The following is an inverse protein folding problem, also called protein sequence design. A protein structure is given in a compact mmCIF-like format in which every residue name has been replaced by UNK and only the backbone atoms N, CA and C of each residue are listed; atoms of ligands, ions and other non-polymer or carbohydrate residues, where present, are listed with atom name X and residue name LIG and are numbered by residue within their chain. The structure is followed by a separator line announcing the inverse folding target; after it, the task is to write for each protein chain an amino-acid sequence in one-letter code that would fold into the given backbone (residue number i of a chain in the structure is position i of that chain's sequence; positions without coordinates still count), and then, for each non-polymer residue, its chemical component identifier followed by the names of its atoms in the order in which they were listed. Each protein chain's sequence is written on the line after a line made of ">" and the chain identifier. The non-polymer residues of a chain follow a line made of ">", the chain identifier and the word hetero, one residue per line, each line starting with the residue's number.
data_IF_891888608328
#
_entry.id   IF_891888608328
#
_cell.length_a   1.000
_cell.length_b   1.000
_cell.length_c   1.000
_cell.angle_alpha   90.00
_cell.angle_beta   90.00
_cell.angle_gamma   90.00
#
_symmetry.space_group_name_H-M   'P 1'
#
loop_
_entity.id
_entity.type
_entity.pdbx_description
1 polymer ?
#
# COMPACT_ATOMS: atom_id res chain seq x y z
N UNK A 1 -27.35 -31.36 18.44
CA UNK A 1 -26.39 -31.05 16.80
C UNK A 1 -25.15 -31.74 16.90
N UNK A 2 -24.31 -32.42 16.56
CA UNK A 2 -23.30 -33.33 16.44
C UNK A 2 -22.77 -32.27 15.23
N UNK A 3 -21.63 -32.02 15.69
CA UNK A 3 -20.32 -31.25 14.65
C UNK A 3 -19.74 -32.28 14.09
N UNK A 4 -19.18 -31.83 13.23
CA UNK A 4 -18.53 -32.92 12.07
C UNK A 4 -17.58 -31.63 11.47
N UNK A 5 -16.05 -32.61 10.74
CA UNK A 5 -15.33 -31.26 10.07
C UNK A 5 -16.36 -31.28 8.68
N UNK A 6 -16.89 -31.81 8.03
CA UNK A 6 -17.54 -31.50 6.94
C UNK A 6 -18.94 -30.34 6.78
N UNK A 7 -19.76 -30.34 8.55
CA UNK A 7 -20.62 -29.43 8.12
C UNK A 7 -19.53 -28.08 9.25
N UNK A 8 -18.56 -28.01 9.52
CA UNK A 8 -17.91 -27.11 10.09
C UNK A 8 -17.05 -26.10 8.95
N UNK A 9 -16.65 -27.02 8.01
CA UNK A 9 -15.89 -26.08 6.03
C UNK A 9 -17.53 -26.23 5.32
N UNK A 10 -18.46 -26.63 5.68
CA UNK A 10 -18.99 -25.84 4.62
C UNK A 10 -19.99 -25.79 4.61
N UNK A 11 -20.75 -25.48 6.51
CA UNK A 11 -22.10 -24.03 6.74
C UNK A 11 -21.70 -23.07 6.29
N UNK A 12 -22.12 -22.09 4.98
CA UNK A 12 -22.00 -20.55 5.16
C UNK A 12 -21.71 -19.71 6.39
N UNK A 13 -23.16 -19.84 7.37
CA UNK A 13 -23.25 -19.67 8.66
C UNK A 13 -22.04 -19.39 9.68
N UNK A 14 -21.55 -20.59 9.02
CA UNK A 14 -20.21 -21.02 10.37
C UNK A 14 -18.69 -19.87 9.73
N UNK A 15 -18.95 -20.30 8.42
CA UNK A 15 -17.22 -20.20 7.79
C UNK A 15 -17.34 -18.71 8.26
N UNK A 16 -18.57 -17.67 7.58
CA UNK A 16 -18.98 -16.30 7.37
C UNK A 16 -18.52 -15.94 9.15
N UNK A 17 -19.01 -16.34 10.26
CA UNK A 17 -18.99 -16.29 11.67
C UNK A 17 -17.30 -15.94 11.52
N UNK A 18 -16.84 -16.95 12.00
CA UNK A 18 -15.01 -17.30 11.82
C UNK A 18 -14.84 -16.30 10.68
N UNK A 19 -15.04 -16.10 9.69
CA UNK A 19 -14.41 -14.82 8.43
C UNK A 19 -15.21 -13.53 9.50
N UNK A 20 -15.77 -12.97 9.85
CA UNK A 20 -16.40 -11.84 10.99
C UNK A 20 -15.59 -12.09 12.09
N UNK A 21 -14.92 -12.85 13.05
CA UNK A 21 -14.03 -13.09 14.01
C UNK A 21 -12.64 -12.89 13.24
N UNK A 22 -12.05 -12.91 12.68
CA UNK A 22 -10.79 -12.43 11.47
C UNK A 22 -10.28 -10.99 11.27
N UNK A 23 -11.91 -11.00 10.84
CA UNK A 23 -11.91 -9.19 10.27
C UNK A 23 -11.98 -8.42 11.77
N UNK A 24 -12.56 -8.91 12.74
CA UNK A 24 -12.69 -8.09 13.69
C UNK A 24 -11.46 -8.22 14.79
N UNK A 25 -10.73 -8.90 15.10
CA UNK A 25 -9.45 -8.90 15.43
C UNK A 25 -8.11 -8.34 14.83
N UNK A 26 -8.28 -8.42 13.56
CA UNK A 26 -7.23 -7.40 12.47
C UNK A 26 -5.71 -7.75 13.24
N UNK A 27 -5.26 -9.14 13.01
CA UNK A 27 -3.65 -8.60 13.67
C UNK A 27 -2.59 -7.84 12.38
N UNK A 28 -3.01 -8.11 11.84
CA UNK A 28 -2.64 -7.82 10.11
C UNK A 28 -3.44 -6.39 9.65
N UNK A 29 -2.45 -5.40 9.17
CA UNK A 29 -3.17 -4.44 8.51
C UNK A 29 -2.61 -4.45 7.39
N UNK A 30 -4.19 -4.09 6.63
CA UNK A 30 -3.99 -4.01 5.19
C UNK A 30 -3.41 -2.43 4.63
N UNK A 31 -2.51 -2.25 3.40
CA UNK A 31 -1.99 -1.23 3.32
C UNK A 31 -2.36 -0.49 2.40
N UNK A 32 -3.14 -1.11 1.32
CA UNK A 32 -3.21 -0.96 -0.63
C UNK A 32 -4.30 0.14 0.16
N UNK A 33 -5.68 -0.30 0.79
CA UNK A 33 -6.51 0.33 1.30
C UNK A 33 -6.91 1.90 1.41
N UNK A 34 -5.66 2.44 2.11
CA UNK A 34 -5.52 3.73 2.51
C UNK A 34 -5.09 4.38 1.17
N UNK A 35 -5.18 3.78 -0.19
CA UNK A 35 -4.69 4.76 -1.42
C UNK A 35 -6.07 4.07 -2.43
N UNK A 36 -6.79 3.26 -2.38
CA UNK A 36 -7.57 2.37 -3.12
C UNK A 36 -8.26 1.81 -2.64
N UNK A 37 -10.05 1.63 -3.55
CA UNK A 37 -11.26 1.13 -2.77
C UNK A 37 -11.73 0.29 -3.93
N UNK A 38 -12.41 -0.67 -3.07
CA UNK A 38 -12.81 -1.69 -4.00
C UNK A 38 -14.20 -1.29 -5.03
N UNK A 39 -13.54 -1.02 -6.60
CA UNK A 39 -14.45 -0.89 -6.96
C UNK A 39 -15.71 -1.85 -8.21
N UNK A 40 -16.33 -2.38 -8.05
CA UNK A 40 -17.18 -3.09 -8.65
C UNK A 40 -17.24 -3.16 -10.23
N UNK A 41 -17.32 -4.20 -10.79
CA UNK A 41 -17.05 -4.22 -12.57
C UNK A 41 -17.81 -5.64 -13.29
N UNK A 42 -18.42 -5.58 -13.74
CA UNK A 42 -19.06 -6.38 -14.50
C UNK A 42 -18.51 -7.56 -15.52
N UNK A 43 -17.54 -6.68 -15.96
CA UNK A 43 -16.76 -6.47 -17.46
C UNK A 43 -15.00 -7.35 -16.92
N UNK A 44 -14.32 -8.50 -17.36
CA UNK A 44 -12.80 -8.71 -16.99
C UNK A 44 -12.22 -7.06 -18.01
N UNK A 45 -12.60 -7.01 -18.58
CA UNK A 45 -11.50 -5.58 -19.26
C UNK A 45 -12.27 -4.04 -19.09
N UNK A 46 -11.68 -2.99 -18.52
CA UNK A 46 -11.27 -1.97 -18.51
C UNK A 46 -10.91 -1.23 -19.47
N UNK A 47 -11.93 0.19 -19.44
CA UNK A 47 -10.73 1.44 -19.88
C UNK A 47 -11.58 2.47 -18.84
N UNK A 48 -9.89 3.18 -18.31
CA UNK A 48 -10.00 4.33 -17.46
C UNK A 48 -9.42 5.48 -18.32
N UNK A 49 -9.50 6.46 -17.58
CA UNK A 49 -9.04 7.75 -18.51
C UNK A 49 -8.00 8.23 -16.86
N UNK A 50 -6.50 8.74 -17.57
CA UNK A 50 -5.92 8.59 -16.43
C UNK A 50 -5.29 10.15 -16.93
N UNK A 51 -5.55 10.90 -15.84
CA UNK A 51 -5.08 12.30 -15.23
C UNK A 51 -6.46 12.94 -15.01
N UNK A 52 -6.19 14.34 -14.82
CA UNK A 52 -6.93 15.74 -13.99
C UNK A 52 -6.51 16.54 -14.76
N UNK A 53 -7.44 17.26 -15.54
CA UNK A 53 -7.12 18.58 -16.50
C UNK A 53 -6.92 19.58 -15.17
N UNK A 54 -5.76 20.15 -14.16
CA UNK A 54 -5.47 21.07 -13.95
C UNK A 54 -5.24 22.51 -14.43
N UNK A 55 -5.96 23.56 -14.17
CA UNK A 55 -5.81 24.99 -15.07
C UNK A 55 -6.74 25.68 -15.93
N UNK A 56 -7.64 26.13 -16.06
CA UNK A 56 -8.37 26.36 -16.50
C UNK A 56 -7.60 27.83 -17.73
N UNK A 57 -7.70 27.91 -18.81
CA UNK A 57 -6.95 28.56 -19.51
C UNK A 57 -7.41 29.59 -19.22
N UNK A 58 -6.87 31.42 -19.57
CA UNK A 58 -7.55 32.17 -18.72
C UNK A 58 -7.98 32.49 -20.40
N UNK A 59 -8.96 33.42 -20.16
CA UNK A 59 -9.91 33.80 -21.20
C UNK A 59 -9.20 35.03 -21.98
N UNK A 60 -9.68 34.76 -23.36
CA UNK A 60 -9.27 35.56 -24.03
C UNK A 60 -9.51 36.90 -24.19
N UNK A 61 -9.91 38.28 -23.91
CA UNK A 61 -10.33 39.58 -24.34
C UNK A 61 -10.56 39.97 -25.67
N UNK A 62 -12.09 39.33 -25.94
CA UNK A 62 -12.16 40.09 -27.31
C UNK A 62 -13.05 41.08 -27.80
N UNK A 63 -12.77 42.07 -28.45
CA UNK A 63 -13.94 43.09 -29.06
C UNK A 63 -15.22 42.87 -28.94
N UNK A 64 -16.21 43.59 -28.95
CA UNK A 64 -17.56 43.64 -28.69
C UNK A 64 -18.36 43.01 -30.09
N UNK A 65 -18.09 42.53 -31.07
CA UNK A 65 -18.10 42.67 -32.25
C UNK A 65 -17.37 41.26 -32.61
N UNK A 66 -16.53 41.04 -32.22
CA UNK A 66 -15.29 40.11 -32.70
C UNK A 66 -15.83 38.41 -31.98
N UNK A 67 -15.41 37.68 -33.33
CA UNK A 67 -15.86 35.85 -33.00
C UNK A 67 -14.97 35.76 -31.42
N UNK A 68 -15.47 34.70 -31.18
CA UNK A 68 -15.39 34.05 -29.77
C UNK A 68 -14.04 32.85 -29.98
N UNK A 69 -12.79 32.88 -29.62
CA UNK A 69 -11.76 31.73 -30.32
C UNK A 69 -12.46 30.77 -29.86
N UNK A 70 -12.49 29.66 -30.83
CA UNK A 70 -13.12 27.89 -30.27
C UNK A 70 -11.35 27.56 -29.61
N UNK A 71 -11.69 26.89 -28.47
CA UNK A 71 -10.57 26.04 -27.94
C UNK A 71 -10.66 24.47 -28.03
N UNK A 72 -9.64 23.91 -28.17
CA UNK A 72 -10.25 22.47 -28.30
C UNK A 72 -9.81 21.81 -26.88
N UNK A 73 -10.47 21.07 -27.13
CA UNK A 73 -10.55 19.91 -25.49
C UNK A 73 -8.67 19.29 -24.94
N UNK A 74 -8.20 19.64 -23.99
CA UNK A 74 -6.90 18.86 -23.43
C UNK A 74 -7.15 17.54 -23.25
N UNK A 75 -6.19 16.90 -24.26
CA UNK A 75 -6.45 15.33 -24.69
C UNK A 75 -6.14 14.90 -22.90
N UNK A 76 -6.72 13.76 -22.63
CA UNK A 76 -6.66 12.79 -21.20
C UNK A 76 -6.21 11.34 -21.81
N UNK A 77 -5.00 11.22 -20.92
CA UNK A 77 -4.65 10.33 -21.23
C UNK A 77 -5.19 8.56 -21.16
N UNK A 78 -5.34 7.65 -21.81
CA UNK A 78 -6.57 6.29 -21.49
C UNK A 78 -5.27 5.39 -21.21
N UNK A 79 -5.80 4.39 -20.32
CA UNK A 79 -5.10 3.37 -19.96
C UNK A 79 -6.51 2.37 -20.19
N UNK A 80 -5.74 0.81 -20.51
CA UNK A 80 -6.90 -0.48 -21.33
C UNK A 80 -6.50 -1.10 -20.19
N UNK A 81 -6.80 -1.96 -19.29
CA UNK A 81 -6.37 -2.82 -18.15
C UNK A 81 -7.38 -3.99 -18.35
N UNK A 82 -7.03 -5.26 -17.96
CA UNK A 82 -7.52 -6.62 -17.74
C UNK A 82 -7.26 -6.97 -16.11
N UNK A 83 -8.71 -7.42 -15.56
CA UNK A 83 -8.78 -8.05 -14.29
C UNK A 83 -7.86 -9.47 -14.18
N UNK A 84 -6.86 -9.52 -13.55
CA UNK A 84 -6.17 -10.80 -12.92
C UNK A 84 -6.96 -11.28 -12.04
N UNK A 85 -6.98 -12.43 -12.13
CA UNK A 85 -7.11 -13.86 -11.50
C UNK A 85 -5.76 -13.78 -10.31
N UNK A 86 -6.63 -13.82 -8.59
CA UNK A 86 -5.82 -14.15 -7.46
C UNK A 86 -6.94 -15.14 -6.68
N UNK A 87 -5.80 -15.99 -6.05
CA UNK A 87 -6.88 -17.18 -5.49
C UNK A 87 -5.50 -18.05 -5.38
N UNK A 88 -5.94 -18.79 -3.81
CA UNK A 88 -4.57 -19.05 -3.66
C UNK A 88 -5.62 -20.39 -2.50
N UNK A 89 -5.03 -21.50 -2.49
CA UNK A 89 -5.63 -22.43 -1.90
C UNK A 89 -4.37 -23.20 -0.43
N UNK A 90 -5.23 -23.57 0.23
CA UNK A 90 -4.60 -24.27 1.79
C UNK A 90 -4.78 -25.50 1.71
N UNK A 91 -3.72 -26.34 2.35
CA UNK A 91 -4.13 -27.56 2.57
C UNK A 91 -3.50 -27.71 3.94
N UNK A 92 -4.72 -28.43 4.97
CA UNK A 92 -4.58 -28.68 6.18
C UNK A 92 -3.60 -30.23 6.06
N UNK A 93 -2.79 -30.45 6.74
CA UNK A 93 -2.07 -31.37 7.39
C UNK A 93 -2.48 -32.63 7.94
N UNK A 94 -2.48 -33.56 7.97
CA UNK A 94 -3.14 -34.91 8.16
C UNK A 94 -3.29 -34.78 10.14
N UNK A 95 -2.10 -34.50 10.36
CA UNK A 95 -1.87 -34.52 12.07
C UNK A 95 -2.75 -33.48 12.58
N UNK A 96 -2.92 -32.17 12.23
CA UNK A 96 -3.76 -30.90 12.41
C UNK A 96 -5.13 -31.33 12.10
N UNK A 97 -5.36 -32.37 10.67
CA UNK A 97 -7.07 -32.54 10.87
C UNK A 97 -7.23 -33.85 12.02
N UNK A 98 -6.51 -34.33 12.67
CA UNK A 98 -6.34 -35.78 13.33
C UNK A 98 -6.70 -34.62 15.26
N UNK A 99 -5.99 -33.50 15.19
CA UNK A 99 -6.14 -33.01 16.28
C UNK A 99 -7.42 -31.84 16.58
N UNK A 100 -7.91 -31.39 14.71
CA UNK A 100 -8.98 -31.20 14.79
C UNK A 100 -10.63 -32.05 15.19
N UNK A 101 -9.96 -33.54 15.06
CA UNK A 101 -11.06 -34.42 14.92
C UNK A 101 -11.29 -34.62 16.61
N UNK A 102 -10.08 -35.08 16.88
CA UNK A 102 -10.24 -34.76 18.60
C UNK A 102 -11.32 -33.22 19.14
N UNK A 103 -10.69 -32.08 19.04
CA UNK A 103 -11.50 -31.41 19.40
C UNK A 103 -12.60 -31.25 19.31
N UNK A 104 -13.50 -31.47 18.07
CA UNK A 104 -14.76 -32.19 17.42
C UNK A 104 -15.21 -33.39 18.43
N UNK A 105 -14.72 -34.22 18.78
CA UNK A 105 -15.30 -35.35 19.62
C UNK A 105 -15.29 -34.60 21.42
N UNK A 106 -14.17 -34.12 21.77
CA UNK A 106 -14.50 -32.94 22.82
C UNK A 106 -15.68 -32.44 22.72
N UNK A 107 -16.10 -31.57 22.23
CA UNK A 107 -17.34 -30.73 21.79
C UNK A 107 -18.53 -31.72 21.73
N UNK A 108 -18.52 -32.72 20.77
CA UNK A 108 -20.01 -33.47 20.78
C UNK A 108 -20.06 -34.32 22.51
N UNK A 109 -18.91 -34.52 23.18
CA UNK A 109 -19.32 -35.20 24.53
C UNK A 109 -19.58 -34.26 25.61
N UNK A 110 -19.09 -32.81 25.42
CA UNK A 110 -19.31 -31.94 26.26
C UNK A 110 -20.59 -31.88 26.50
N UNK A 111 -20.63 -31.09 27.76
CA UNK A 111 -22.00 -30.99 28.67
C UNK A 111 -22.57 -29.37 27.80
N UNK A 112 -24.02 -29.33 27.50
CA UNK A 112 -24.06 -27.52 27.14
C UNK A 112 -23.64 -26.45 27.92
N UNK A 113 -23.52 -26.42 29.06
CA UNK A 113 -22.88 -25.68 29.63
C UNK A 113 -20.87 -25.29 28.98
N UNK A 114 -20.61 -26.18 28.75
CA UNK A 114 -18.98 -26.51 28.52
C UNK A 114 -19.18 -26.25 27.15
N UNK A 115 -19.92 -26.71 25.79
CA UNK A 115 -19.82 -26.37 24.51
C UNK A 115 -19.19 -25.41 23.85
N UNK A 116 -19.94 -24.44 24.70
CA UNK A 116 -19.26 -22.85 24.17
C UNK A 116 -17.78 -23.05 24.39
N UNK A 117 -16.98 -23.09 25.22
CA UNK A 117 -15.31 -23.26 25.36
C UNK A 117 -15.14 -24.07 24.17
N UNK A 118 -15.42 -25.57 24.62
CA UNK A 118 -15.09 -26.60 23.46
C UNK A 118 -15.09 -25.74 21.94
N UNK A 119 -16.23 -25.09 21.85
CA UNK A 119 -16.30 -24.28 20.48
C UNK A 119 -15.09 -23.16 20.04
N UNK A 120 -14.82 -22.22 21.36
CA UNK A 120 -14.01 -21.64 21.02
C UNK A 120 -12.40 -22.03 20.74
N UNK A 121 -11.92 -23.44 21.09
CA UNK A 121 -10.67 -23.71 20.88
C UNK A 121 -10.87 -24.56 19.64
N UNK A 122 -11.98 -24.75 19.37
CA UNK A 122 -11.95 -25.12 17.62
C UNK A 122 -11.75 -24.20 16.83
N UNK A 123 -12.58 -22.77 16.81
CA UNK A 123 -12.66 -21.89 15.85
C UNK A 123 -11.29 -20.94 16.38
N UNK A 124 -10.45 -21.31 17.64
CA UNK A 124 -9.46 -20.74 17.74
C UNK A 124 -8.05 -21.38 17.08
N UNK A 125 -8.43 -22.84 16.74
CA UNK A 125 -8.09 -23.45 15.62
C UNK A 125 -7.59 -23.73 14.28
N UNK A 126 -9.15 -23.06 13.99
CA UNK A 126 -9.29 -22.88 12.33
C UNK A 126 -8.82 -21.38 12.21
N UNK A 127 -9.03 -20.47 12.98
CA UNK A 127 -8.88 -19.30 12.86
C UNK A 127 -7.66 -18.77 11.80
N UNK A 128 -6.45 -19.53 12.02
CA UNK A 128 -5.20 -18.81 11.59
C UNK A 128 -5.20 -19.35 10.11
N UNK A 129 -6.11 -20.56 9.96
CA UNK A 129 -6.34 -20.83 8.30
C UNK A 129 -7.21 -20.23 7.85
N UNK A 130 -8.09 -19.36 8.11
CA UNK A 130 -8.66 -18.80 7.56
C UNK A 130 -8.22 -17.18 7.54
N UNK A 131 -7.52 -16.82 8.55
CA UNK A 131 -6.79 -15.25 8.55
C UNK A 131 -6.23 -15.42 7.21
N UNK A 132 -5.44 -16.63 7.16
CA UNK A 132 -3.86 -17.20 5.96
C UNK A 132 -4.54 -16.90 4.95
N UNK A 133 -5.92 -17.62 4.40
CA UNK A 133 -6.46 -17.38 3.33
C UNK A 133 -7.73 -16.04 3.01
N UNK A 134 -7.59 -15.22 3.57
CA UNK A 134 -8.43 -14.18 3.85
C UNK A 134 -7.60 -13.13 3.56
N UNK A 135 -6.15 -12.66 3.98
CA UNK A 135 -5.07 -12.21 4.14
C UNK A 135 -4.13 -11.87 3.10
N UNK A 136 -4.02 -13.57 2.24
CA UNK A 136 -2.69 -13.51 1.66
C UNK A 136 -3.29 -12.49 0.15
N UNK A 137 -4.24 -12.61 -0.46
CA UNK A 137 -4.87 -11.79 -1.38
C UNK A 137 -4.31 -10.24 -1.35
N UNK A 138 -4.90 -9.24 0.28
CA UNK A 138 -4.64 -8.13 0.09
C UNK A 138 -2.87 -7.75 0.44
N UNK A 139 -1.99 -9.12 0.63
CA UNK A 139 -0.85 -8.78 1.23
C UNK A 139 -0.10 -8.58 -0.23
N UNK A 140 -0.65 -9.51 -1.42
CA UNK A 140 -0.24 -9.43 -2.57
C UNK A 140 -0.25 -7.84 -3.06
N UNK A 141 -1.72 -7.49 -3.08
CA UNK A 141 -1.86 -5.80 -3.38
C UNK A 141 -0.91 -4.96 -2.64
N UNK A 142 -0.83 -5.35 -1.30
CA UNK A 142 0.29 -4.87 -0.76
C UNK A 142 1.45 -4.20 -1.48
N UNK A 143 1.97 -5.39 -1.72
CA UNK A 143 3.23 -5.64 -2.50
C UNK A 143 3.22 -4.83 -3.89
N UNK A 144 2.08 -5.19 -4.43
CA UNK A 144 1.96 -4.65 -6.09
C UNK A 144 1.84 -3.26 -6.05
N UNK A 145 0.89 -2.45 -5.13
CA UNK A 145 0.91 -1.16 -4.70
C UNK A 145 1.68 -0.38 -4.28
N UNK A 146 2.68 -0.98 -3.65
CA UNK A 146 4.19 -0.39 -2.90
C UNK A 146 5.16 -0.18 -4.37
N UNK A 147 4.77 -1.26 -4.67
CA UNK A 147 6.10 -1.19 -5.91
C UNK A 147 5.24 -0.08 -6.83
N UNK A 148 4.09 0.18 -7.33
CA UNK A 148 2.92 1.27 -8.42
C UNK A 148 3.98 2.26 -7.53
N UNK A 149 3.90 2.56 -6.37
CA UNK A 149 3.98 4.18 -5.96
C UNK A 149 5.46 4.50 -5.95
N UNK A 150 6.54 3.12 -5.68
CA UNK A 150 7.95 3.75 -5.48
C UNK A 150 8.44 3.97 -7.16
N UNK A 151 8.08 2.84 -7.83
CA UNK A 151 9.01 2.46 -8.76
C UNK A 151 8.14 3.11 -10.19
N UNK A 152 6.88 3.35 -10.18
CA UNK A 152 6.14 3.20 -11.01
C UNK A 152 5.56 2.06 -12.23
N UNK A 153 6.40 0.48 -11.55
CA UNK A 153 5.90 -0.57 -11.98
C UNK A 153 5.83 -1.43 -11.53
N UNK A 154 5.09 -2.06 -11.58
CA UNK A 154 4.92 -3.66 -10.72
C UNK A 154 4.85 -4.89 -12.24
N UNK A 155 5.51 -5.92 -11.81
CA UNK A 155 5.28 -7.13 -12.24
C UNK A 155 4.82 -8.41 -11.17
N UNK A 156 4.32 -8.73 -11.66
CA UNK A 156 3.75 -9.96 -10.84
C UNK A 156 3.61 -11.08 -12.22
N UNK A 157 4.65 -12.73 -11.46
CA UNK A 157 4.76 -13.70 -12.41
C UNK A 157 3.44 -14.40 -12.18
N UNK A 158 3.87 -15.63 -12.86
CA UNK A 158 2.53 -15.91 -12.58
C UNK A 158 3.29 -17.32 -11.52
N UNK A 159 2.00 -17.77 -10.46
CA UNK A 159 2.47 -18.66 -9.64
C UNK A 159 4.04 -18.31 -8.91
N UNK A 160 4.23 -16.91 -8.87
CA UNK A 160 5.59 -16.43 -8.42
C UNK A 160 6.86 -17.56 -8.67
N UNK A 161 6.81 -18.82 -9.11
CA UNK A 161 7.77 -19.46 -9.83
C UNK A 161 7.86 -19.47 -11.38
N UNK A 162 8.82 -18.53 -11.69
CA UNK A 162 8.75 -17.98 -13.44
C UNK A 162 9.02 -19.86 -14.18
N UNK A 163 8.78 -21.12 -14.00
CA UNK A 163 8.82 -22.51 -14.72
C UNK A 163 8.18 -22.13 -15.73
N UNK A 164 7.53 -20.71 -16.55
CA UNK A 164 6.97 -20.67 -17.69
C UNK A 164 7.34 -19.12 -18.40
N UNK A 165 8.14 -18.28 -17.88
CA UNK A 165 9.43 -17.29 -18.01
C UNK A 165 8.21 -15.73 -18.82
N UNK A 166 6.60 -15.87 -18.11
CA UNK A 166 5.71 -15.35 -18.43
C UNK A 166 4.95 -14.40 -17.45
N UNK A 167 5.51 -13.08 -17.53
CA UNK A 167 4.79 -12.09 -16.45
C UNK A 167 3.23 -11.87 -16.78
N UNK A 168 2.59 -12.30 -15.50
CA UNK A 168 1.19 -12.70 -15.85
C UNK A 168 0.36 -10.81 -15.71
N UNK A 169 1.20 -9.50 -14.57
CA UNK A 169 0.84 -8.59 -14.70
C UNK A 169 2.31 -7.66 -15.51
N UNK A 170 2.18 -6.78 -15.86
CA UNK A 170 2.77 -5.88 -16.40
C UNK A 170 2.32 -4.21 -16.34
N UNK A 171 2.20 -3.56 -15.28
CA UNK A 171 1.68 -2.40 -15.03
C UNK A 171 2.98 -1.14 -15.16
N UNK A 172 2.58 -0.38 -15.95
CA UNK A 172 3.85 0.93 -15.82
C UNK A 172 2.74 2.27 -16.09
N UNK A 173 3.24 2.85 -15.21
CA UNK A 173 2.78 4.20 -14.60
C UNK A 173 3.11 4.96 -15.08
N UNK A 174 2.46 6.39 -15.76
CA UNK A 174 3.38 7.44 -16.81
C UNK A 174 3.69 7.65 -15.36
N UNK A 175 5.02 8.10 -14.44
CA UNK A 175 5.51 8.93 -13.46
C UNK A 175 6.72 9.43 -14.10
N UNK A 176 6.79 10.79 -13.61
CA UNK A 176 7.92 11.88 -13.99
C UNK A 176 9.50 11.14 -13.36
N UNK A 177 10.27 10.43 -13.93
CA UNK A 177 11.49 10.34 -13.45
C UNK A 177 12.28 11.68 -12.89
N UNK A 178 12.45 11.83 -12.11
CA UNK A 178 13.92 12.68 -12.08
C UNK A 178 15.28 12.30 -10.72
N UNK A 179 16.28 12.24 -11.52
CA UNK A 179 17.54 11.76 -11.24
C UNK A 179 18.15 13.18 -10.34
N UNK A 180 18.62 13.34 -9.54
CA UNK A 180 19.76 14.16 -8.36
C UNK A 180 20.96 13.94 -9.20
N UNK A 181 21.76 14.88 -9.42
CA UNK A 181 23.46 14.95 -9.77
C UNK A 181 24.07 14.66 -8.51
N UNK A 182 25.48 14.17 -8.71
CA UNK A 182 26.25 13.83 -7.58
C UNK A 182 26.74 15.32 -6.37
N UNK A 183 26.32 16.41 -7.68
CA UNK A 183 26.69 17.67 -6.72
C UNK A 183 25.37 18.42 -5.77
N UNK A 184 24.12 18.31 -5.84
CA UNK A 184 23.07 18.11 -5.64
C UNK A 184 22.91 17.46 -4.09
N UNK A 185 24.13 16.67 -3.57
CA UNK A 185 23.87 15.42 -2.60
C UNK A 185 23.63 16.32 -1.15
N UNK A 186 24.85 17.55 -1.42
CA UNK A 186 24.62 18.40 0.13
C UNK A 186 23.89 19.62 -0.05
N UNK A 187 23.00 19.75 -1.11
CA UNK A 187 21.83 20.94 -1.25
C UNK A 187 20.79 20.19 -1.13
N UNK A 188 19.88 18.74 -1.17
CA UNK A 188 19.57 18.17 -1.56
C UNK A 188 17.91 18.94 -0.62
N UNK A 189 17.76 19.63 -0.14
CA UNK A 189 16.54 20.04 0.27
C UNK A 189 16.13 21.39 -0.62
N UNK A 190 17.22 22.08 -0.87
CA UNK A 190 17.36 22.87 -2.21
C UNK A 190 16.86 22.52 -3.28
N UNK A 191 17.61 21.70 -3.71
CA UNK A 191 17.16 21.08 -4.95
C UNK A 191 15.19 21.00 -5.24
N UNK A 192 15.57 20.06 -4.32
CA UNK A 192 14.02 19.41 -4.07
C UNK A 192 12.76 21.12 -4.05
N UNK A 193 13.16 21.88 -3.69
CA UNK A 193 12.26 22.94 -3.66
C UNK A 193 11.98 23.11 -4.73
N UNK A 194 13.46 23.83 -5.37
CA UNK A 194 13.61 24.23 -7.09
C UNK A 194 12.34 23.19 -8.04
N UNK A 195 13.13 21.64 -7.65
CA UNK A 195 12.17 20.88 -8.75
C UNK A 195 10.58 21.38 -8.82
N UNK A 196 9.97 20.72 -7.01
CA UNK A 196 9.05 20.78 -7.00
C UNK A 196 8.35 22.46 -7.00
N UNK A 197 9.00 23.69 -7.48
CA UNK A 197 8.35 24.77 -7.78
C UNK A 197 8.21 24.69 -9.37
N UNK A 198 9.77 24.09 -10.39
CA UNK A 198 9.03 24.15 -12.03
C UNK A 198 7.94 23.09 -12.19
N UNK A 199 8.00 21.79 -11.13
CA UNK A 199 6.71 21.02 -11.42
C UNK A 199 5.51 21.55 -11.47
N UNK A 200 5.13 22.44 -9.89
CA UNK A 200 4.12 23.16 -9.62
C UNK A 200 3.57 23.52 -10.99
N UNK A 201 3.83 24.38 -11.90
CA UNK A 201 3.15 24.76 -13.06
C UNK A 201 2.57 23.51 -13.95
N UNK A 202 3.00 22.25 -14.04
CA UNK A 202 2.69 21.47 -14.94
C UNK A 202 1.85 20.43 -14.15
N UNK A 203 1.83 19.83 -13.29
CA UNK A 203 1.21 18.98 -12.50
C UNK A 203 0.27 19.10 -10.88
N UNK A 204 0.37 20.65 -10.81
CA UNK A 204 -0.14 22.12 -9.51
C UNK A 204 1.05 21.18 -8.75
N UNK A 205 -0.19 21.31 -7.27
CA UNK A 205 0.88 21.75 -5.46
C UNK A 205 0.76 20.07 -5.18
N UNK A 206 1.58 19.22 -4.65
CA UNK A 206 1.90 18.27 -4.12
C UNK A 206 1.97 18.26 -2.80
N UNK A 207 0.60 17.40 -1.88
CA UNK A 207 0.27 17.50 -0.83
C UNK A 207 1.03 16.69 0.52
N UNK A 208 1.57 15.50 -0.86
CA UNK A 208 2.51 14.32 0.45
C UNK A 208 3.25 14.21 -0.58
N UNK A 209 4.64 14.09 0.49
CA UNK A 209 5.75 13.20 0.55
C UNK A 209 6.02 11.42 0.72
N UNK A 210 5.78 10.43 0.16
CA UNK A 210 6.56 9.19 1.11
C UNK A 210 7.83 8.54 0.45
N UNK A 211 8.30 8.33 1.24
CA UNK A 211 9.79 7.62 1.61
C UNK A 211 9.78 6.76 2.58
N UNK A 212 10.96 5.62 2.62
CA UNK A 212 11.61 5.01 3.65
C UNK A 212 12.12 5.48 4.52
N UNK A 213 12.77 5.39 5.82
CA UNK A 213 13.45 5.86 6.37
C UNK A 213 14.75 5.41 5.87
N UNK A 214 15.29 4.19 5.66
CA UNK A 214 16.88 4.33 4.80
C UNK A 214 16.85 5.62 3.93
N UNK A 215 15.84 6.12 3.15
CA UNK A 215 16.46 7.14 2.06
C UNK A 215 16.04 8.57 2.94
N UNK A 216 15.13 8.37 3.74
CA UNK A 216 15.30 9.25 5.19
C UNK A 216 16.35 10.09 5.74
N UNK A 217 17.00 9.08 6.37
CA UNK A 217 18.58 9.03 7.20
C UNK A 217 19.46 9.40 6.02
N UNK A 218 19.71 9.11 5.01
CA UNK A 218 20.91 9.46 4.06
C UNK A 218 20.57 10.21 3.36
N UNK A 219 19.55 10.42 3.03
CA UNK A 219 19.42 11.67 1.35
C UNK A 219 18.80 13.00 2.54
N UNK A 220 17.94 12.91 3.65
CA UNK A 220 17.65 14.00 4.42
C UNK A 220 18.70 14.50 5.61
N UNK A 221 18.73 13.78 6.25
CA UNK A 221 19.51 13.73 7.81
C UNK A 221 20.88 13.68 6.99
N UNK A 222 21.49 12.83 6.43
CA UNK A 222 22.67 12.98 5.54
C UNK A 222 23.74 14.38 5.16
N UNK A 223 22.41 14.74 4.50
CA UNK A 223 22.61 16.44 3.80
C UNK A 223 23.24 16.91 4.79
N UNK A 224 24.46 17.87 4.54
CA UNK A 224 24.85 18.85 5.08
C UNK A 224 23.77 19.91 5.11
N UNK A 225 23.39 20.15 4.60
CA UNK A 225 22.40 21.52 4.42
C UNK A 225 21.15 20.97 5.27
N UNK A 226 20.59 20.15 5.43
CA UNK A 226 19.74 19.85 6.55
C UNK A 226 20.67 20.16 7.74
N UNK A 227 22.15 19.41 8.35
CA UNK A 227 22.57 19.60 8.98
C UNK A 227 22.90 20.97 9.49
N UNK A 228 22.86 22.03 9.14
CA UNK A 228 23.85 23.52 9.37
C UNK A 228 22.10 24.40 9.31
N UNK A 229 21.06 24.52 8.13
CA UNK A 229 19.99 24.64 8.14
C UNK A 229 18.68 25.01 9.46
N UNK A 230 18.97 23.38 9.68
CA UNK A 230 17.67 23.09 10.33
C UNK A 230 18.00 22.92 11.95
N UNK A 231 18.85 22.69 12.10
CA UNK A 231 19.39 22.47 13.74
C UNK A 231 19.14 23.98 14.07
N UNK A 232 19.21 25.09 13.64
CA UNK A 232 18.62 26.49 14.03
C UNK A 232 17.51 26.58 14.81
N UNK A 233 16.57 25.92 13.55
CA UNK A 233 15.27 25.57 14.02
C UNK A 233 14.43 25.02 14.91
N UNK A 234 15.58 23.89 15.72
CA UNK A 234 14.99 23.25 16.41
C UNK A 234 15.92 23.52 17.47
N UNK A 235 16.09 24.36 18.43
CA UNK A 235 16.78 24.98 19.71
C UNK A 235 16.03 24.22 20.79
N UNK A 236 15.11 23.79 20.83
CA UNK A 236 13.81 23.19 21.83
C UNK A 236 13.81 21.36 21.61
N UNK A 237 14.28 20.61 20.63
CA UNK A 237 14.32 19.62 19.91
C UNK A 237 15.17 18.70 19.73
N UNK A 238 16.63 19.18 20.25
CA UNK A 238 18.09 18.70 19.82
C UNK A 238 18.52 17.34 20.13
N UNK A 239 17.79 16.87 21.10
CA UNK A 239 17.88 15.07 21.51
C UNK A 239 17.26 14.71 20.36
N UNK A 240 16.52 14.96 19.43
CA UNK A 240 15.67 14.01 18.71
C UNK A 240 16.45 14.06 17.59
N UNK A 241 17.06 14.90 17.00
CA UNK A 241 18.27 14.69 15.72
C UNK A 241 18.95 14.27 16.01
N UNK A 242 19.68 14.26 17.55
CA UNK A 242 21.28 13.55 17.79
C UNK A 242 20.88 11.84 17.58
N UNK A 243 19.42 11.25 17.71
CA UNK A 243 19.61 10.28 18.15
C UNK A 243 18.93 9.03 16.68
N UNK A 244 18.60 9.91 15.65
CA UNK A 244 17.87 9.67 14.46
C UNK A 244 16.48 9.17 14.98
N UNK A 245 15.62 9.64 15.64
CA UNK A 245 14.37 9.29 16.02
C UNK A 245 13.89 10.61 15.25
N UNK A 246 13.77 11.14 14.44
CA UNK A 246 12.70 12.01 13.90
C UNK A 246 11.80 11.36 13.54
N UNK A 247 10.68 11.79 14.10
CA UNK A 247 9.35 10.63 14.05
C UNK A 247 8.43 11.66 12.30
N UNK A 248 7.76 10.95 12.11
CA UNK A 248 7.01 11.51 10.55
C UNK A 248 6.01 12.91 10.66
N UNK A 249 5.66 12.84 11.80
CA UNK A 249 4.60 14.22 12.21
C UNK A 249 6.09 15.42 12.51
N UNK A 250 7.22 15.08 13.28
CA UNK A 250 7.93 16.17 13.37
C UNK A 250 8.77 16.45 11.78
N UNK A 251 9.17 15.84 11.42
CA UNK A 251 9.78 15.90 9.82
C UNK A 251 8.72 16.47 9.18
N UNK A 252 7.58 15.87 9.26
CA UNK A 252 6.41 17.08 8.03
C UNK A 252 6.22 18.38 8.75
N UNK A 253 6.52 18.68 9.83
CA UNK A 253 6.21 20.24 10.43
C UNK A 253 7.13 20.72 9.68
N UNK A 254 8.83 20.43 9.61
CA UNK A 254 9.97 20.74 9.31
C UNK A 254 9.61 21.17 7.67
N UNK A 255 9.40 20.16 7.09
CA UNK A 255 9.04 20.49 5.72
C UNK A 255 7.98 21.30 5.30
N UNK A 256 6.95 21.34 5.79
CA UNK A 256 6.03 22.27 5.60
C UNK A 256 5.99 23.35 5.75
N UNK A 257 6.92 23.76 6.87
CA UNK A 257 7.60 25.02 7.57
C UNK A 257 8.78 26.16 6.52
N UNK A 258 9.38 24.84 5.36
CA UNK A 258 9.83 25.41 4.56
C UNK A 258 9.15 25.53 3.16
N UNK A 259 8.37 25.17 2.94
CA UNK A 259 7.40 24.98 1.62
C UNK A 259 7.38 24.27 0.98
N UNK A 260 7.92 22.68 1.94
CA UNK A 260 7.82 21.40 1.18
C UNK A 260 6.97 20.82 1.27
N UNK A 261 6.05 19.94 0.61
CA UNK A 261 5.04 18.84 1.31
C UNK A 261 5.50 18.42 2.81
N UNK A 262 4.77 17.83 2.89
CA UNK A 262 4.14 17.19 4.60
C UNK A 262 5.01 15.74 3.82
N UNK A 263 5.79 15.05 4.74
CA UNK A 263 6.06 13.96 4.85
C UNK A 263 5.68 12.61 5.58
N UNK A 264 5.95 11.53 4.63
CA UNK A 264 5.44 10.63 5.47
C UNK A 264 6.79 9.33 5.32
N UNK A 265 7.03 9.15 6.44
CA UNK A 265 8.22 7.63 6.44
C UNK A 265 7.29 6.58 6.72
N UNK A 266 7.57 5.67 6.08
CA UNK A 266 7.01 4.17 6.10
C UNK A 266 8.01 3.24 6.02
N UNK A 267 7.82 2.33 6.87
CA UNK A 267 8.48 1.44 6.95
C UNK A 267 7.46 -0.11 7.12
N UNK A 268 6.52 -0.48 6.41
CA UNK A 268 5.49 -1.53 6.36
C UNK A 268 6.42 -2.56 5.80
N UNK A 269 5.96 -3.57 6.43
CA UNK A 269 7.10 -4.86 6.09
C UNK A 269 5.88 -6.19 5.61
N UNK A 270 5.73 -6.68 4.58
CA UNK A 270 5.36 -8.32 3.94
C UNK A 270 5.65 -9.19 4.33
N UNK A 271 5.40 -10.46 4.50
CA UNK A 271 6.05 -12.00 4.21
C UNK A 271 5.85 -11.81 3.33
N UNK A 272 6.92 -12.54 2.21
CA UNK A 272 6.90 -13.09 0.98
C UNK A 272 6.06 -14.55 0.95
N UNK A 273 5.84 -15.16 -0.10
CA UNK A 273 5.84 -16.74 -0.05
C UNK A 273 6.93 -17.39 0.31
N UNK A 274 8.02 -16.98 0.06
CA UNK A 274 9.20 -17.34 0.59
C UNK A 274 9.51 -17.78 1.91
N UNK A 275 8.74 -17.02 3.14
CA UNK A 275 8.76 -16.15 4.36
C UNK A 275 10.19 -15.87 4.50
N UNK A 276 9.98 -14.59 3.68
CA UNK A 276 11.01 -13.78 3.62
C UNK A 276 10.21 -12.46 4.25
N UNK A 277 10.59 -11.73 5.26
CA UNK A 277 10.07 -10.20 4.93
C UNK A 277 10.83 -9.06 4.22
N UNK A 278 9.86 -8.83 3.44
CA UNK A 278 10.18 -7.92 2.33
C UNK A 278 9.40 -6.27 2.27
N UNK A 279 10.02 -5.38 2.79
CA UNK A 279 9.65 -3.80 3.07
C UNK A 279 8.78 -3.20 1.61
N UNK A 280 7.88 -3.20 2.00
CA UNK A 280 6.62 -2.55 0.81
C UNK A 280 6.89 -1.03 -0.01
N UNK A 281 8.10 -0.43 0.88
CA UNK A 281 8.79 0.73 0.21
C UNK A 281 10.41 1.03 0.37
N UNK A 282 10.78 0.45 -1.07
CA UNK A 282 11.97 0.04 -1.27
C UNK A 282 12.46 1.67 -1.25
N UNK A 283 13.94 1.07 -0.18
CA UNK A 283 15.32 1.87 -0.16
C UNK A 283 15.57 2.77 -1.67
N UNK A 284 15.81 3.40 -1.95
CA UNK A 284 16.06 4.23 -2.78
C UNK A 284 17.65 4.49 -2.99
N UNK A 285 18.73 3.86 -3.61
CA UNK A 285 19.65 4.04 -3.76
C UNK A 285 20.10 5.58 -4.19
#
# INVERSE_FOLDING_TARGET
>A
MMLTIHTLFNDPNIVNAVIQRVLKTRKDTIYWQQYLGFRRTTTRVFKDYIGQVTGVMAGSINSRYGEKPIRERRNIGSGYGEIAYLGDRYQISIDRLSDLQDLIDKYNAAKPEDQKAAMRDIVDFIYDDYRQVLLAPHKRMDIIVGSLLMTGAASVKNKDDNAGGIDLLNIDLPFKFIKPDTEDKDYFVTYLQQKLNELKSIYGTFPKMIMSRGTFVKNIIGSSEFGDKFKMQLTGNEMYMSTGIITSQLASAIFTGIGLPAIEIKEDYVVDQTGKNIPIYVDTN
#
